data_IF_957020737589
#
_entry.id   IF_957020737589
#
_cell.length_a   1.000
_cell.length_b   1.000
_cell.length_c   1.000
_cell.angle_alpha   90.00
_cell.angle_beta   90.00
_cell.angle_gamma   90.00
#
_symmetry.space_group_name_H-M   'P 1'
#
loop_
_entity.id
_entity.type
_entity.pdbx_description
1 polymer ?
#
# COMPACT_ATOMS: atom_id res chain seq x y z
N UNK A 1 -4.03 7.43 13.91
CA UNK A 1 -3.41 6.51 12.40
C UNK A 1 -2.49 7.27 11.33
N UNK A 2 -2.78 8.13 11.22
CA UNK A 2 -2.46 9.08 10.32
C UNK A 2 -0.62 10.36 10.73
N UNK A 3 -1.02 10.52 12.02
CA UNK A 3 -0.50 11.87 12.58
C UNK A 3 1.37 12.10 13.11
N UNK A 4 2.20 11.18 11.67
CA UNK A 4 3.60 11.17 11.73
C UNK A 4 4.30 11.31 9.90
N UNK A 5 2.75 11.62 9.55
CA UNK A 5 3.15 11.83 7.76
C UNK A 5 3.74 13.37 7.71
N UNK A 6 4.37 13.57 6.70
CA UNK A 6 4.90 14.35 6.13
C UNK A 6 4.93 14.83 5.15
N UNK A 7 5.50 15.38 3.83
CA UNK A 7 5.71 15.88 2.76
C UNK A 7 4.66 16.31 2.05
N UNK A 8 5.06 17.46 0.71
CA UNK A 8 4.38 18.35 0.24
C UNK A 8 2.89 17.68 -0.41
N UNK A 9 2.68 17.04 -0.93
CA UNK A 9 1.09 16.02 -1.20
C UNK A 9 0.45 15.45 0.24
N UNK A 10 1.04 15.15 1.01
CA UNK A 10 0.92 15.17 2.61
C UNK A 10 0.36 16.38 3.41
N UNK A 11 0.90 17.48 2.97
CA UNK A 11 0.24 18.55 3.49
C UNK A 11 -0.57 19.40 3.00
N UNK A 12 -1.09 19.10 1.38
CA UNK A 12 -1.93 19.52 1.05
C UNK A 12 -3.14 19.06 1.02
N UNK A 13 -2.88 16.86 1.30
CA UNK A 13 -4.39 16.15 1.30
C UNK A 13 -4.78 15.31 3.22
N UNK A 14 -3.61 16.11 3.83
CA UNK A 14 -3.75 15.07 5.19
C UNK A 14 -3.76 13.79 4.88
N UNK A 15 -4.72 13.20 5.75
CA UNK A 15 -4.77 11.59 5.67
C UNK A 15 -5.25 10.76 4.23
N UNK A 16 -5.62 11.68 3.33
CA UNK A 16 -6.08 11.44 2.37
C UNK A 16 -5.14 11.16 1.52
N UNK A 17 -3.83 11.58 1.60
CA UNK A 17 -2.98 12.11 0.78
C UNK A 17 -2.22 10.08 0.75
N UNK A 18 -2.56 9.05 2.21
CA UNK A 18 -1.87 8.37 2.69
C UNK A 18 -3.10 7.51 2.32
N UNK A 19 -4.15 7.08 2.61
CA UNK A 19 -5.70 6.68 2.26
C UNK A 19 -7.04 6.96 1.98
N UNK A 20 -7.72 6.95 0.94
CA UNK A 20 -8.97 7.57 0.69
C UNK A 20 -9.76 6.97 2.07
N UNK A 21 -10.25 7.81 2.87
CA UNK A 21 -11.30 7.23 4.08
C UNK A 21 -12.05 6.23 3.60
N UNK A 22 -12.80 5.42 4.77
CA UNK A 22 -14.19 5.00 4.56
C UNK A 22 -15.31 5.79 3.90
N UNK A 23 -16.15 4.94 3.22
CA UNK A 23 -16.55 5.76 2.43
C UNK A 23 -16.85 6.43 1.50
N UNK A 24 -14.89 6.64 0.69
CA UNK A 24 -14.69 6.95 -0.23
C UNK A 24 -13.44 6.13 -0.68
N UNK A 25 -13.46 6.21 -2.05
CA UNK A 25 -12.24 5.76 -3.16
C UNK A 25 -11.78 6.29 -4.34
N UNK A 26 -10.93 6.47 -5.15
CA UNK A 26 -10.63 6.73 -6.54
C UNK A 26 -9.70 5.39 -7.06
N UNK A 27 -9.50 5.58 -8.06
CA UNK A 27 -8.54 4.65 -9.00
C UNK A 27 -7.15 3.94 -8.18
N UNK A 28 -6.51 5.15 -7.20
CA UNK A 28 -4.92 4.79 -6.68
C UNK A 28 -5.60 4.49 -5.21
N UNK A 29 -6.27 4.48 -4.32
CA UNK A 29 -6.99 4.36 -3.36
C UNK A 29 -5.94 5.55 -2.03
N UNK A 30 -5.88 6.80 -2.78
CA UNK A 30 -4.99 7.89 -2.30
C UNK A 30 -4.88 9.31 -3.32
N UNK A 31 -5.41 10.28 -2.45
CA UNK A 31 -4.96 11.62 -3.24
C UNK A 31 -3.94 12.37 -3.38
N UNK A 32 -3.55 12.09 -5.00
CA UNK A 32 -2.07 12.72 -4.79
C UNK A 32 -2.13 14.23 -5.86
N UNK A 33 -3.31 14.26 -6.57
CA UNK A 33 -3.86 15.60 -7.00
C UNK A 33 -5.25 16.44 -6.90
N UNK A 34 -5.63 17.29 -6.84
CA UNK A 34 -7.18 17.54 -7.38
C UNK A 34 -7.88 16.70 -8.49
N UNK A 35 -7.24 16.23 -9.39
CA UNK A 35 -7.62 15.17 -10.23
C UNK A 35 -7.99 13.42 -10.03
N UNK A 36 -7.36 13.47 -8.54
CA UNK A 36 -7.22 12.25 -8.49
C UNK A 36 -8.01 12.47 -6.51
N UNK A 37 -8.52 13.32 -6.28
CA UNK A 37 -9.47 13.10 -5.21
C UNK A 37 -10.39 12.44 -4.80
N UNK A 38 -10.12 11.89 -3.42
CA UNK A 38 -11.60 10.71 -2.90
C UNK A 38 -12.64 10.94 -2.91
N UNK A 39 -13.17 10.45 -3.97
CA UNK A 39 -14.85 10.29 -4.26
C UNK A 39 -15.63 9.73 -3.20
N UNK A 40 -17.15 9.79 -3.07
CA UNK A 40 -18.05 9.15 -2.67
C UNK A 40 -18.50 7.61 -2.67
N UNK A 41 -18.27 6.62 -1.89
CA UNK A 41 -18.73 5.36 -1.96
C UNK A 41 -19.17 5.08 -1.02
N UNK A 42 -20.47 5.03 0.08
CA UNK A 42 -20.94 4.40 0.23
C UNK A 42 -20.42 3.00 1.18
N UNK A 43 -20.25 2.15 -0.25
CA UNK A 43 -19.71 0.41 0.00
C UNK A 43 -17.72 0.61 -0.33
N UNK A 44 -17.82 1.31 0.14
CA UNK A 44 -16.48 1.33 0.54
C UNK A 44 -16.09 1.39 2.09
N UNK A 45 -15.62 0.14 2.86
CA UNK A 45 -15.35 -0.34 4.26
C UNK A 45 -14.08 0.04 4.65
N UNK A 46 -13.47 0.40 3.57
CA UNK A 46 -11.89 0.06 4.09
C UNK A 46 -10.91 1.42 3.74
N UNK A 47 -10.31 1.80 4.45
CA UNK A 47 -9.52 2.55 4.27
C UNK A 47 -8.32 1.89 2.47
N UNK A 48 -8.33 3.16 1.76
CA UNK A 48 -7.77 2.89 0.72
C UNK A 48 -8.66 2.18 -0.45
N UNK A 49 -9.75 2.13 -0.10
CA UNK A 49 -10.60 1.71 -1.71
C UNK A 49 -9.89 2.23 -3.16
N UNK A 50 -9.79 1.26 -3.59
CA UNK A 50 -9.49 1.93 -5.17
C UNK A 50 -10.45 1.57 -6.32
N UNK A 51 -11.86 1.40 -5.65
CA UNK A 51 -13.02 0.35 -6.58
C UNK A 51 -14.65 0.51 -5.54
N UNK A 52 -15.38 1.53 -6.09
CA UNK A 52 -16.75 1.20 -5.85
C UNK A 52 -17.48 0.36 -6.12
N UNK A 53 -17.72 -0.77 -5.92
CA UNK A 53 -18.90 -1.48 -6.26
C UNK A 53 -19.80 -1.03 -5.64
N UNK A 54 -20.47 -0.68 -7.04
CA UNK A 54 -21.81 0.03 -7.36
C UNK A 54 -23.09 -1.06 -7.02
N UNK A 55 -24.00 -0.32 -6.19
CA UNK A 55 -25.31 -0.99 -5.90
C UNK A 55 -26.02 -1.94 -6.99
N UNK A 56 -25.29 -1.53 -8.60
CA UNK A 56 -25.86 -2.25 -9.40
C UNK A 56 -24.47 -3.32 -10.28
N UNK A 57 -24.17 -4.56 -9.94
CA UNK A 57 -23.84 -5.81 -10.08
C UNK A 57 -23.27 -6.20 -11.08
N UNK A 58 -22.66 -5.01 -11.94
CA UNK A 58 -22.24 -4.90 -13.58
C UNK A 58 -21.18 -4.88 -13.46
N UNK A 59 -20.59 -4.95 -12.58
CA UNK A 59 -18.87 -4.84 -13.28
C UNK A 59 -19.08 -6.55 -11.95
N UNK A 60 -18.19 -7.23 -12.83
CA UNK A 60 -17.59 -8.60 -12.23
C UNK A 60 -16.97 -8.29 -10.97
N UNK A 61 -17.01 -8.89 -9.86
CA UNK A 61 -16.19 -9.30 -8.50
C UNK A 61 -15.18 -9.63 -9.60
N UNK A 62 -13.62 -8.49 -9.40
CA UNK A 62 -12.62 -8.65 -9.76
C UNK A 62 -11.44 -9.22 -8.86
N UNK A 63 -12.01 -10.67 -9.41
CA UNK A 63 -11.22 -11.55 -8.34
C UNK A 63 -10.11 -11.72 -8.69
N UNK A 64 -9.01 -10.94 -9.28
CA UNK A 64 -7.94 -11.42 -9.42
C UNK A 64 -7.35 -9.40 -8.70
N UNK A 65 -7.11 -9.82 -7.63
CA UNK A 65 -7.17 -8.73 -6.61
C UNK A 65 -4.81 -8.25 -6.71
N UNK A 66 -4.37 -8.41 -8.21
CA UNK A 66 -3.38 -8.35 -8.29
C UNK A 66 -3.61 -7.71 -10.50
N UNK A 67 -3.15 -6.50 -10.58
CA UNK A 67 -3.07 -6.26 -11.71
C UNK A 67 -2.82 -7.52 -12.39
N UNK A 68 -2.97 -7.66 -14.09
CA UNK A 68 -2.58 -8.83 -14.79
C UNK A 68 -1.00 -8.46 -15.24
N UNK A 69 -0.49 -9.42 -14.44
CA UNK A 69 1.22 -9.53 -14.68
C UNK A 69 2.11 -8.94 -13.53
N UNK A 70 1.54 -8.85 -12.32
CA UNK A 70 1.98 -8.53 -11.57
C UNK A 70 1.86 -9.71 -10.00
N UNK A 71 3.17 -9.99 -9.42
CA UNK A 71 2.78 -10.72 -8.53
C UNK A 71 3.26 -10.08 -6.80
N UNK A 72 3.01 -10.14 -5.87
CA UNK A 72 3.28 -9.36 -4.46
C UNK A 72 4.53 -9.27 -4.70
N UNK A 73 5.61 -10.37 -4.95
CA UNK A 73 7.36 -10.10 -5.23
C UNK A 73 7.26 -8.69 -5.78
N UNK A 74 6.86 -8.37 -6.98
CA UNK A 74 6.84 -7.39 -7.86
C UNK A 74 6.54 -5.95 -7.62
N UNK A 75 5.01 -6.25 -6.51
CA UNK A 75 4.89 -5.06 -5.45
C UNK A 75 5.92 -4.61 -4.69
N UNK A 76 6.23 -5.52 -3.52
CA UNK A 76 7.72 -5.66 -3.18
C UNK A 76 8.79 -5.04 -3.53
N UNK A 77 9.43 -5.65 -4.35
CA UNK A 77 10.30 -4.59 -5.68
C UNK A 77 9.84 -3.11 -6.03
N UNK A 78 8.87 -2.84 -6.26
CA UNK A 78 8.38 -1.97 -6.53
C UNK A 78 8.72 -1.04 -5.47
N UNK A 79 7.98 -1.49 -4.17
CA UNK A 79 8.13 -0.61 -2.98
C UNK A 79 9.66 -0.01 -1.95
N UNK A 80 10.54 -1.25 -2.71
CA UNK A 80 11.80 -1.18 -2.16
C UNK A 80 12.48 0.19 -3.15
N UNK A 81 12.34 -0.12 -4.62
CA UNK A 81 12.68 1.08 -5.63
C UNK A 81 12.11 2.40 -5.60
N UNK A 82 10.98 2.75 -4.78
CA UNK A 82 10.71 3.87 -4.84
C UNK A 82 10.41 4.26 -3.36
N UNK A 83 11.39 3.62 -2.56
CA UNK A 83 10.93 4.53 -1.21
C UNK A 83 12.77 4.25 -0.71
N UNK A 84 13.70 4.51 -1.47
CA UNK A 84 15.40 3.98 -1.63
C UNK A 84 15.68 3.32 -0.40
N UNK A 85 15.34 2.07 -0.71
CA UNK A 85 15.30 0.90 -0.02
C UNK A 85 16.44 0.19 -0.02
N UNK A 86 17.81 1.17 -0.72
CA UNK A 86 19.51 0.95 -0.75
C UNK A 86 19.97 1.68 1.09
N UNK A 87 19.18 2.66 0.77
CA UNK A 87 19.19 3.38 2.25
C UNK A 87 18.49 2.87 3.31
N UNK A 88 17.56 1.86 3.49
CA UNK A 88 16.99 1.79 4.38
C UNK A 88 17.86 1.23 5.53
N UNK A 89 17.41 1.03 7.16
CA UNK A 89 18.60 1.15 8.39
C UNK A 89 18.35 -0.77 8.09
N UNK A 90 17.35 -1.51 8.01
CA UNK A 90 16.97 -2.68 7.90
C UNK A 90 16.53 -3.45 6.52
N UNK A 91 16.90 -3.54 5.31
CA UNK A 91 17.21 -4.07 4.22
C UNK A 91 17.46 -5.60 3.94
N UNK A 92 17.90 -6.76 4.98
CA UNK A 92 18.14 -8.18 4.92
C UNK A 92 16.97 -8.89 3.46
N UNK A 93 18.26 -9.74 2.30
CA UNK A 93 17.33 -10.24 1.49
C UNK A 93 16.57 -9.70 0.68
N UNK A 94 16.08 -8.43 0.75
CA UNK A 94 15.29 -7.52 -0.10
C UNK A 94 16.29 -7.99 -1.63
N UNK A 95 15.48 -7.97 -2.81
CA UNK A 95 15.95 -8.03 -4.05
C UNK A 95 16.73 -9.43 -4.60
N UNK A 96 16.89 -10.19 -3.07
CA UNK A 96 17.36 -11.86 -3.19
C UNK A 96 16.31 -12.92 -4.34
N UNK A 97 17.00 -13.68 -4.25
CA UNK A 97 16.25 -15.05 -4.93
C UNK A 97 15.27 -15.71 -3.84
N UNK A 98 15.81 -15.71 -2.77
CA UNK A 98 14.65 -16.31 -1.90
C UNK A 98 13.35 -15.89 -1.91
N UNK A 99 12.62 -16.77 -1.02
CA UNK A 99 11.19 -16.22 -0.52
C UNK A 99 11.32 -15.08 -0.10
N UNK A 100 10.20 -14.18 -0.63
CA UNK A 100 9.97 -12.58 0.03
C UNK A 100 9.87 -13.01 1.39
N UNK A 101 8.82 -13.84 1.70
CA UNK A 101 8.59 -14.14 3.07
C UNK A 101 9.87 -13.93 3.95
N UNK A 102 11.22 -14.02 3.40
CA UNK A 102 12.59 -14.18 4.00
C UNK A 102 13.10 -12.79 4.05
N UNK A 103 12.42 -11.80 3.47
CA UNK A 103 13.42 -10.30 3.39
C UNK A 103 12.52 -9.78 4.80
N UNK A 104 13.57 -8.83 5.18
CA UNK A 104 13.11 -8.34 6.40
C UNK A 104 12.09 -7.26 6.68
N UNK A 105 11.74 -7.34 7.68
CA UNK A 105 10.23 -6.13 7.69
C UNK A 105 8.23 -7.43 6.78
N UNK A 106 9.02 -8.46 6.14
CA UNK A 106 7.78 -9.09 5.82
C UNK A 106 7.31 -10.15 6.02
N UNK A 107 5.88 -10.39 6.71
CA UNK A 107 5.00 -11.32 7.14
C UNK A 107 4.22 -11.89 6.64
N UNK A 108 4.62 -13.52 5.78
CA UNK A 108 3.43 -14.14 5.58
C UNK A 108 3.07 -15.07 6.42
N UNK A 109 1.39 -15.17 5.34
CA UNK A 109 0.02 -16.17 5.87
C UNK A 109 0.42 -17.54 5.88
N UNK A 110 0.74 -18.07 7.39
CA UNK A 110 1.03 -19.45 7.94
C UNK A 110 0.78 -20.45 6.54
N UNK A 111 1.61 -21.15 6.03
CA UNK A 111 1.68 -22.23 5.27
C UNK A 111 1.03 -22.44 3.68
N UNK A 112 1.09 -20.46 3.14
CA UNK A 112 1.73 -20.16 1.57
C UNK A 112 2.46 -19.20 1.79
N UNK A 113 3.09 -18.76 0.65
CA UNK A 113 3.76 -17.73 0.67
C UNK A 113 2.99 -16.60 0.36
N UNK A 114 2.32 -16.03 0.60
CA UNK A 114 1.50 -14.35 0.22
C UNK A 114 1.72 -13.49 1.53
N UNK A 115 1.60 -12.15 1.24
CA UNK A 115 2.17 -11.14 2.57
C UNK A 115 0.73 -11.12 3.01
N UNK A 116 1.02 -11.10 4.64
CA UNK A 116 0.25 -11.00 5.31
C UNK A 116 0.42 -9.38 6.33
N UNK A 117 1.73 -9.21 6.49
CA UNK A 117 2.12 -7.96 7.28
C UNK A 117 3.54 -7.48 6.32
N UNK A 118 3.71 -6.20 6.62
CA UNK A 118 4.96 -5.22 6.34
C UNK A 118 5.01 -4.73 7.72
N UNK A 119 5.98 -4.84 8.10
CA UNK A 119 6.59 -4.23 9.45
C UNK A 119 8.17 -3.15 9.29
N UNK A 120 8.16 -2.37 8.52
CA UNK A 120 8.82 -1.31 8.39
C UNK A 120 9.09 0.14 9.36
N UNK A 121 9.01 -0.46 10.23
CA UNK A 121 8.27 1.16 11.80
C UNK A 121 10.09 1.25 11.86
N UNK A 122 10.05 2.94 11.87
CA UNK A 122 11.88 3.35 12.12
C UNK A 122 12.81 3.06 11.17
N UNK A 123 12.38 2.67 9.69
CA UNK A 123 13.68 1.51 9.12
C UNK A 123 14.32 3.01 7.93
N UNK A 124 13.81 4.11 8.09
CA UNK A 124 14.31 4.85 7.11
C UNK A 124 14.14 5.03 5.71
N UNK A 125 12.27 4.31 5.97
CA UNK A 125 11.94 4.71 4.63
C UNK A 125 11.47 5.97 4.21
N UNK A 126 11.88 6.30 2.89
CA UNK A 126 11.41 7.34 2.77
C UNK A 126 10.50 7.38 1.31
N UNK A 127 10.20 8.63 0.72
CA UNK A 127 9.08 8.85 -0.14
C UNK A 127 7.91 8.15 -0.43
N UNK A 128 7.41 8.48 -0.94
CA UNK A 128 5.85 7.68 -1.17
C UNK A 128 5.55 6.48 -1.45
N UNK A 129 5.30 5.51 -0.70
CA UNK A 129 4.85 4.38 -0.64
C UNK A 129 3.60 3.81 -1.78
N UNK A 130 4.17 2.82 -2.95
CA UNK A 130 3.48 2.28 -4.30
C UNK A 130 1.75 1.77 -3.71
N UNK A 131 1.12 2.60 -4.38
CA UNK A 131 -0.35 2.28 -4.41
C UNK A 131 -0.97 0.69 -4.15
N UNK A 132 0.03 0.22 -4.85
CA UNK A 132 -0.14 -1.16 -5.41
C UNK A 132 -0.02 -1.97 -3.77
N UNK A 133 0.68 -1.66 -2.79
CA UNK A 133 0.64 -2.17 -1.19
C UNK A 133 -0.51 -2.44 -1.14
N UNK A 134 -1.54 -1.67 -1.24
CA UNK A 134 -3.00 -1.96 -1.01
C UNK A 134 -3.62 -3.15 -1.95
N UNK A 135 -2.88 -3.32 -2.80
CA UNK A 135 -3.94 -4.57 -4.15
C UNK A 135 -3.25 -5.79 -3.20
N UNK A 136 -2.12 -6.00 -2.16
CA UNK A 136 -1.90 -6.95 -1.22
C UNK A 136 -3.14 -8.27 -1.03
N UNK A 137 -3.20 -9.25 -1.64
CA UNK A 137 -4.64 -9.81 -1.23
C UNK A 137 -5.16 -10.25 0.28
N UNK A 138 -3.77 -10.47 0.90
CA UNK A 138 -3.76 -11.24 2.43
C UNK A 138 -3.26 -10.06 3.33
N UNK A 139 -2.98 -9.05 2.66
CA UNK A 139 -2.34 -7.72 3.53
C UNK A 139 -3.18 -7.42 4.93
N UNK A 140 -2.93 -7.61 6.51
CA UNK A 140 -3.61 -7.49 7.02
C UNK A 140 -3.03 -5.90 7.98
N UNK A 141 -2.05 -5.70 7.71
CA UNK A 141 -0.83 -5.12 8.82
C UNK A 141 -0.08 -4.50 7.91
N UNK A 142 0.03 -3.45 7.89
CA UNK A 142 1.02 -2.22 7.12
C UNK A 142 1.71 -1.24 8.51
N UNK A 143 2.84 -1.45 8.98
CA UNK A 143 3.27 -0.46 9.92
C UNK A 143 4.64 0.14 9.27
N UNK A 144 4.38 1.54 8.77
CA UNK A 144 5.41 2.57 8.34
C UNK A 144 5.59 3.60 9.47
N UNK A 145 5.13 3.57 10.61
CA UNK A 145 5.76 4.15 11.84
C UNK A 145 6.86 4.86 11.63
N UNK A 146 6.82 6.49 11.93
CA UNK A 146 8.31 7.07 12.50
C UNK A 146 9.05 6.89 11.09
N UNK A 147 9.01 6.35 10.04
CA UNK A 147 9.96 7.09 8.71
C UNK A 147 9.80 8.49 8.30
N UNK A 148 10.52 8.79 7.50
CA UNK A 148 10.08 10.00 6.64
C UNK A 148 9.34 9.70 5.44
N UNK A 149 8.63 9.64 5.35
CA UNK A 149 7.68 9.08 4.31
C UNK A 149 7.20 10.53 3.85
N UNK A 150 6.66 10.72 2.72
CA UNK A 150 5.84 11.80 1.73
C UNK A 150 4.43 12.11 1.51
#
# INVERSE_FOLDING_TARGET
>A
VCGAARGPVFAAYGCSALLCPPGTYNTHGRQESDALACMDCPSAQYWGSIQCPSADGTQPPSTTLLPPGENERQILVQFYQTCEGMDWDESDNWLSATSFCDWKGIKCAPGVETVEAIEMGASNVVGTPPSELFSLPNLKSLALYSNPLE
#
